data_IF_121277144252
#
_entry.id   IF_121277144252
#
_cell.length_a   1.000
_cell.length_b   1.000
_cell.length_c   1.000
_cell.angle_alpha   90.00
_cell.angle_beta   90.00
_cell.angle_gamma   90.00
#
_symmetry.space_group_name_H-M   'P 1'
#
loop_
_entity.id
_entity.type
_entity.pdbx_description
1 polymer ?
#
# COMPACT_ATOMS: atom_id res chain seq x y z
N UNK A 1 62.85 -16.58 55.98
CA UNK A 1 62.26 -17.03 54.46
C UNK A 1 60.66 -16.83 54.84
N UNK A 2 60.63 -16.07 53.45
CA UNK A 2 59.35 -16.36 52.48
C UNK A 2 59.06 -15.29 51.30
N UNK A 3 59.48 -15.06 50.59
CA UNK A 3 58.59 -14.12 49.31
C UNK A 3 57.45 -13.98 49.42
N UNK A 4 56.51 -13.04 48.61
CA UNK A 4 56.00 -13.02 47.55
C UNK A 4 55.01 -11.84 47.44
N UNK A 5 55.20 -11.93 46.08
CA UNK A 5 54.90 -10.53 44.91
C UNK A 5 53.58 -9.44 44.67
N UNK A 6 53.77 -8.56 44.62
CA UNK A 6 52.91 -7.44 44.59
C UNK A 6 51.46 -7.65 43.72
N UNK A 7 50.22 -8.00 43.83
CA UNK A 7 49.73 -8.02 42.57
C UNK A 7 49.14 -7.09 42.11
N UNK A 8 48.99 -7.38 40.94
CA UNK A 8 48.82 -6.17 39.79
C UNK A 8 47.04 -6.08 39.82
N UNK A 9 46.76 -4.69 39.37
CA UNK A 9 44.78 -4.51 38.69
C UNK A 9 44.89 -4.75 37.82
N UNK A 10 43.73 -5.66 37.84
CA UNK A 10 43.29 -6.44 36.90
C UNK A 10 42.43 -5.64 36.04
N UNK A 11 42.88 -5.22 34.64
CA UNK A 11 42.59 -4.26 33.70
C UNK A 11 41.09 -4.99 32.92
N UNK A 12 39.94 -5.11 33.39
CA UNK A 12 38.45 -6.15 32.83
C UNK A 12 38.63 -4.65 31.84
N UNK A 13 38.66 -5.34 30.37
CA UNK A 13 38.46 -4.88 29.21
C UNK A 13 36.85 -5.16 29.38
N UNK A 14 36.76 -3.77 28.58
CA UNK A 14 35.02 -3.65 28.07
C UNK A 14 34.62 -4.89 27.29
N UNK A 15 33.81 -5.23 27.44
CA UNK A 15 32.20 -5.78 26.47
C UNK A 15 31.24 -4.42 26.23
N UNK A 16 31.03 -3.73 25.84
CA UNK A 16 29.98 -2.85 25.47
C UNK A 16 29.02 -4.01 25.49
N UNK A 17 28.08 -4.32 26.21
CA UNK A 17 26.71 -5.09 25.70
C UNK A 17 25.56 -3.90 24.90
N UNK A 18 26.27 -4.38 23.61
CA UNK A 18 25.52 -3.95 22.48
C UNK A 18 24.27 -4.96 22.90
N UNK A 19 22.82 -4.48 22.89
CA UNK A 19 21.82 -4.92 23.09
C UNK A 19 21.65 -5.50 21.52
N UNK A 20 21.84 -6.24 21.30
CA UNK A 20 21.05 -7.43 19.89
C UNK A 20 20.20 -6.80 19.60
N UNK A 21 19.92 -5.78 18.76
CA UNK A 21 18.44 -5.44 18.42
C UNK A 21 17.79 -7.13 17.99
N UNK A 22 16.78 -7.21 19.32
CA UNK A 22 15.62 -8.00 19.03
C UNK A 22 15.01 -7.49 17.46
N UNK A 23 14.82 -8.18 16.72
CA UNK A 23 13.89 -8.21 15.22
C UNK A 23 12.67 -8.55 16.08
N UNK A 24 12.27 -7.48 16.28
CA UNK A 24 10.49 -8.04 16.81
C UNK A 24 10.17 -8.27 15.52
N UNK A 25 9.72 -9.20 16.01
CA UNK A 25 8.86 -9.61 14.48
C UNK A 25 7.46 -8.98 14.69
N UNK A 26 7.75 -8.18 14.17
CA UNK A 26 6.39 -6.92 13.96
C UNK A 26 5.59 -7.57 12.64
N UNK A 27 4.77 -8.46 12.81
CA UNK A 27 3.56 -9.27 12.23
C UNK A 27 2.79 -8.57 12.33
N UNK A 28 1.74 -8.30 11.90
CA UNK A 28 0.45 -7.92 12.59
C UNK A 28 -0.09 -9.23 13.32
N UNK A 29 -1.37 -9.30 13.55
CA UNK A 29 -2.47 -10.22 14.39
C UNK A 29 -2.59 -11.39 13.38
N UNK A 30 -2.40 -11.29 12.24
CA UNK A 30 -2.46 -12.25 11.01
C UNK A 30 -1.55 -12.81 10.51
N UNK A 31 -0.08 -12.57 10.84
CA UNK A 31 1.15 -13.47 10.61
C UNK A 31 1.70 -12.27 9.29
N UNK A 32 1.72 -11.42 8.70
CA UNK A 32 1.40 -10.80 8.07
C UNK A 32 3.23 -10.10 7.84
N UNK A 33 4.37 -10.28 7.16
CA UNK A 33 5.35 -9.93 7.02
C UNK A 33 5.73 -8.16 6.64
N UNK A 34 6.22 -7.46 7.37
CA UNK A 34 6.48 -6.03 7.69
C UNK A 34 7.06 -5.02 6.24
N UNK A 35 7.26 -5.91 4.98
CA UNK A 35 7.86 -5.59 3.92
C UNK A 35 7.11 -4.63 3.30
N UNK A 36 5.37 -4.11 3.67
CA UNK A 36 5.06 -3.33 3.12
C UNK A 36 4.09 -2.36 4.08
N UNK A 37 4.73 -1.50 4.73
CA UNK A 37 3.50 -1.14 6.21
C UNK A 37 3.54 0.48 6.14
N UNK A 38 2.29 0.92 5.96
CA UNK A 38 1.89 2.12 6.51
C UNK A 38 1.74 2.88 7.42
N UNK A 39 2.74 3.76 7.86
CA UNK A 39 2.91 3.95 9.16
C UNK A 39 1.37 5.24 9.00
N UNK A 40 0.74 4.75 10.60
CA UNK A 40 -0.73 5.70 10.56
C UNK A 40 -0.29 6.77 11.35
N UNK A 41 -1.20 8.10 11.04
CA UNK A 41 -0.74 9.26 12.26
C UNK A 41 -1.15 8.90 13.45
N UNK A 42 -1.61 7.94 13.83
CA UNK A 42 -2.41 7.72 15.26
C UNK A 42 -0.71 6.84 16.00
N UNK A 43 -0.07 6.48 15.08
CA UNK A 43 1.34 5.35 16.26
C UNK A 43 1.06 4.51 16.03
N UNK A 44 0.54 3.60 15.00
CA UNK A 44 0.15 2.78 14.40
C UNK A 44 0.78 2.28 13.02
N UNK A 45 0.45 1.05 12.48
CA UNK A 45 1.26 0.43 11.18
C UNK A 45 -0.44 -0.50 10.44
N UNK A 46 -0.07 -0.33 9.36
CA UNK A 46 -1.41 -1.13 8.65
C UNK A 46 -0.28 -1.73 6.99
N UNK A 47 -0.41 -3.01 7.34
CA UNK A 47 -0.09 -3.54 6.73
C UNK A 47 -0.41 -3.58 5.23
N UNK A 48 -0.20 -3.62 4.14
CA UNK A 48 -0.87 -3.23 2.59
C UNK A 48 -1.72 -4.84 2.73
N UNK A 49 -1.15 -5.72 2.81
CA UNK A 49 -2.16 -6.78 3.04
C UNK A 49 -3.35 -6.86 4.09
N UNK A 50 -3.37 -6.47 5.29
CA UNK A 50 -4.36 -6.54 5.52
C UNK A 50 -5.35 -5.27 5.11
N UNK A 51 -4.95 -4.13 4.36
CA UNK A 51 -5.47 -3.37 3.38
C UNK A 51 -5.95 -4.02 2.62
N UNK A 52 -5.48 -4.75 1.71
CA UNK A 52 -6.24 -5.72 0.36
C UNK A 52 -7.29 -6.17 0.85
N UNK A 53 -6.77 -7.11 2.26
CA UNK A 53 -7.96 -7.64 2.67
C UNK A 53 -9.31 -7.09 3.10
N UNK A 54 -8.65 -5.71 3.89
CA UNK A 54 -9.82 -4.49 4.70
C UNK A 54 -10.69 -4.21 3.10
N UNK A 55 -9.71 -3.96 1.66
CA UNK A 55 -11.06 -3.38 0.82
C UNK A 55 -11.58 -3.78 -0.08
N UNK A 56 -10.87 -5.65 -0.26
CA UNK A 56 -11.64 -6.51 -0.82
C UNK A 56 -12.61 -6.93 0.23
N UNK A 57 -13.37 -6.56 0.98
CA UNK A 57 -14.60 -6.70 1.51
C UNK A 57 -15.50 -6.09 1.91
N UNK A 58 -16.50 -6.65 1.09
CA UNK A 58 -17.92 -5.23 0.64
C UNK A 58 -18.74 -5.36 2.28
N UNK A 59 -18.76 -6.25 3.27
CA UNK A 59 -19.12 -6.28 4.42
C UNK A 59 -18.12 -5.21 5.27
N UNK A 60 -16.98 -4.70 4.89
CA UNK A 60 -16.09 -4.31 5.79
C UNK A 60 -16.91 -2.79 6.38
N UNK A 61 -16.88 -2.21 7.59
CA UNK A 61 -17.64 -1.22 7.79
C UNK A 61 -16.87 -0.05 7.42
N UNK A 62 -17.81 0.94 6.35
CA UNK A 62 -16.77 2.37 5.29
C UNK A 62 -16.36 2.90 6.01
N UNK A 63 -16.29 3.02 7.20
CA UNK A 63 -15.32 4.34 8.15
C UNK A 63 -14.59 3.71 7.95
N UNK A 64 -13.76 2.16 7.95
CA UNK A 64 -12.46 1.72 8.23
C UNK A 64 -12.29 1.36 7.37
N UNK A 65 -12.84 1.70 5.97
CA UNK A 65 -12.09 1.39 4.27
C UNK A 65 -11.93 3.12 3.77
N UNK A 66 -13.12 4.18 4.51
CA UNK A 66 -12.42 5.45 4.06
C UNK A 66 -11.05 5.90 4.98
N UNK A 67 -10.92 5.05 6.03
CA UNK A 67 -9.69 5.75 6.96
C UNK A 67 -8.45 5.17 6.23
N UNK A 68 -8.42 3.99 6.02
CA UNK A 68 -7.39 2.80 5.67
C UNK A 68 -6.90 3.59 3.74
N UNK A 69 -8.16 3.66 2.86
CA UNK A 69 -7.61 4.62 2.29
C UNK A 69 -7.17 6.24 1.99
N UNK A 70 -7.49 6.45 2.90
CA UNK A 70 -6.86 7.71 3.42
C UNK A 70 -5.32 7.91 3.92
N UNK A 71 -5.20 7.05 4.90
CA UNK A 71 -3.67 6.52 5.31
C UNK A 71 -2.85 5.62 3.83
N UNK A 72 -3.42 5.45 2.84
CA UNK A 72 -2.69 4.93 1.73
C UNK A 72 -2.37 6.30 1.08
N UNK A 73 -3.16 6.51 0.68
CA UNK A 73 -3.25 8.26 0.11
C UNK A 73 -1.86 8.95 0.66
N UNK A 74 -2.33 9.32 1.79
CA UNK A 74 -0.60 9.57 2.87
C UNK A 74 0.30 8.99 2.53
N UNK A 75 0.34 8.26 2.36
CA UNK A 75 1.76 7.09 2.05
C UNK A 75 2.37 6.95 0.73
N UNK A 76 1.58 7.13 -0.44
CA UNK A 76 1.85 7.60 -1.56
C UNK A 76 1.89 8.59 -1.99
N UNK A 77 1.42 9.48 -1.36
CA UNK A 77 2.39 10.92 -0.97
C UNK A 77 3.77 10.82 -0.78
N UNK A 78 4.68 10.02 -0.63
CA UNK A 78 5.63 10.01 0.15
C UNK A 78 6.63 9.15 -0.65
N UNK A 79 7.46 10.26 -1.28
CA UNK A 79 8.32 9.38 -2.42
C UNK A 79 8.88 8.01 -2.46
N UNK A 80 9.81 8.00 -1.43
CA UNK A 80 10.26 6.84 -0.79
C UNK A 80 9.17 5.60 -0.73
N UNK A 81 7.70 5.24 -0.20
CA UNK A 81 7.09 4.17 -0.47
C UNK A 81 6.40 4.07 -1.72
N UNK A 82 5.93 5.00 -2.41
CA UNK A 82 5.76 4.83 -3.65
C UNK A 82 6.74 4.42 -4.45
N UNK A 83 8.29 4.63 -4.35
CA UNK A 83 8.97 4.12 -5.49
C UNK A 83 9.02 3.01 -4.39
N UNK A 84 9.13 2.45 -3.54
CA UNK A 84 9.57 1.04 -2.96
C UNK A 84 7.92 0.14 -3.33
N UNK A 85 7.16 0.63 -3.18
CA UNK A 85 6.04 0.02 -4.04
C UNK A 85 5.87 -0.41 -5.39
N UNK A 86 6.21 0.19 -6.15
CA UNK A 86 6.25 0.49 -7.51
C UNK A 86 7.70 -0.62 -8.21
N UNK A 87 8.69 -0.45 -7.51
CA UNK A 87 9.49 -1.37 -7.57
C UNK A 87 9.68 -3.21 -7.40
N UNK A 88 8.76 -2.89 -6.36
CA UNK A 88 8.84 -4.40 -5.51
C UNK A 88 7.54 -5.45 -6.09
N UNK A 89 6.17 -4.35 -6.24
CA UNK A 89 4.91 -4.65 -5.71
C UNK A 89 4.01 -3.98 -6.90
N UNK A 90 4.44 -3.69 -8.29
CA UNK A 90 3.64 -2.91 -8.96
C UNK A 90 2.07 -2.87 -9.08
N UNK A 91 1.84 -4.42 -9.20
CA UNK A 91 0.94 -5.47 -9.66
C UNK A 91 0.03 -5.08 -8.45
N UNK A 92 0.10 -5.04 -7.17
CA UNK A 92 -0.24 -5.86 -5.84
C UNK A 92 -1.80 -4.95 -5.71
N UNK A 93 -1.86 -4.09 -5.41
CA UNK A 93 -3.03 -3.01 -5.26
C UNK A 93 -4.16 -2.92 -6.79
N UNK A 94 -3.77 -3.69 -7.56
CA UNK A 94 -4.36 -3.42 -8.81
C UNK A 94 -5.58 -4.18 -8.98
N UNK A 95 -6.04 -5.53 -8.51
CA UNK A 95 -7.19 -6.37 -8.19
C UNK A 95 -7.75 -6.05 -6.76
N UNK A 96 -7.27 -5.45 -5.93
CA UNK A 96 -7.72 -5.17 -4.77
C UNK A 96 -8.84 -3.89 -4.86
N UNK A 97 -8.35 -3.15 -5.61
CA UNK A 97 -8.41 -1.62 -5.80
C UNK A 97 -9.49 -1.71 -6.81
N UNK A 98 -9.40 -2.89 -7.74
CA UNK A 98 -10.63 -2.88 -8.81
C UNK A 98 -12.00 -3.52 -7.95
N UNK A 99 -11.70 -4.49 -7.34
CA UNK A 99 -12.87 -5.03 -6.54
C UNK A 99 -13.34 -4.30 -5.76
N UNK A 100 -12.73 -3.23 -5.09
CA UNK A 100 -13.77 -2.07 -4.08
C UNK A 100 -14.25 -1.20 -4.85
N UNK A 101 -13.52 -0.88 -6.14
CA UNK A 101 -14.40 0.19 -6.80
C UNK A 101 -15.69 -0.83 -7.44
N UNK A 102 -15.57 -1.73 -7.73
CA UNK A 102 -17.13 -2.54 -8.42
C UNK A 102 -17.84 -3.10 -7.45
N UNK A 103 -17.45 -3.01 -5.71
CA UNK A 103 -17.74 -3.66 -4.72
C UNK A 103 -18.76 -2.29 -3.88
N UNK A 104 -18.23 -1.33 -3.78
CA UNK A 104 -18.62 -0.15 -2.75
C UNK A 104 -19.83 0.58 -3.64
N UNK A 105 -21.14 0.92 -3.14
CA UNK A 105 -21.73 2.05 -3.68
C UNK A 105 -22.16 3.04 -2.68
N UNK A 106 -20.74 3.85 -2.09
CA UNK A 106 -20.47 4.32 -1.31
C UNK A 106 -19.44 5.51 -2.59
N UNK A 107 -20.19 6.48 -2.65
CA UNK A 107 -19.80 8.04 -3.39
C UNK A 107 -18.51 8.59 -3.12
N UNK A 108 -18.54 8.83 -2.17
CA UNK A 108 -16.95 9.29 -1.45
C UNK A 108 -15.88 8.20 -1.40
N UNK A 109 -16.01 7.04 -1.07
CA UNK A 109 -15.31 5.64 -1.06
C UNK A 109 -14.81 5.48 -2.78
N UNK A 110 -15.67 5.75 -3.50
CA UNK A 110 -15.11 5.48 -4.61
C UNK A 110 -14.77 6.23 -4.66
N UNK A 111 -14.80 8.06 -4.90
CA UNK A 111 -13.99 8.38 -5.59
C UNK A 111 -12.47 9.14 -4.52
N UNK A 112 -12.13 8.11 -3.53
CA UNK A 112 -11.13 8.26 -3.12
C UNK A 112 -10.34 6.73 -3.41
N UNK A 113 -11.09 6.03 -3.93
CA UNK A 113 -10.46 5.04 -5.03
C UNK A 113 -9.86 5.10 -6.20
N UNK A 114 -10.72 6.04 -7.20
CA UNK A 114 -10.47 6.77 -8.39
C UNK A 114 -9.06 7.65 -8.21
N UNK A 115 -9.11 8.40 -7.42
CA UNK A 115 -8.10 9.40 -7.17
C UNK A 115 -6.30 8.53 -6.57
N UNK A 116 -6.63 7.22 -5.72
CA UNK A 116 -5.67 6.47 -5.69
C UNK A 116 -4.74 5.97 -6.69
N UNK A 117 -5.87 5.21 -7.42
CA UNK A 117 -5.60 4.54 -8.97
C UNK A 117 -5.16 5.59 -9.85
N UNK A 118 -5.65 6.61 -10.17
CA UNK A 118 -5.13 7.44 -10.69
C UNK A 118 -3.98 8.25 -10.23
N UNK A 119 -3.63 8.47 -9.59
CA UNK A 119 -2.26 8.85 -8.57
C UNK A 119 -1.07 7.59 -8.87
N UNK A 120 -1.42 6.15 -8.30
CA UNK A 120 -0.42 5.46 -9.14
C UNK A 120 -0.38 5.16 -10.69
N UNK A 121 -1.70 5.28 -11.71
CA UNK A 121 -0.99 4.99 -12.68
C UNK A 121 0.05 6.26 -13.46
N UNK A 122 -0.51 7.57 -12.96
CA UNK A 122 0.09 8.78 -13.13
C UNK A 122 2.01 8.56 -13.00
N UNK A 123 2.27 7.56 -11.33
CA UNK A 123 3.52 7.81 -11.42
C UNK A 123 4.22 5.98 -11.45
N UNK A 124 3.01 4.96 -12.45
CA UNK A 124 3.72 3.98 -12.90
C UNK A 124 4.22 3.92 -13.97
N UNK A 125 4.96 2.77 -14.47
CA UNK A 125 5.26 3.13 -16.22
C UNK A 125 4.04 2.09 -16.62
N UNK A 126 4.02 2.24 -17.75
CA UNK A 126 2.96 2.65 -19.18
C UNK A 126 2.65 0.62 -18.91
N UNK A 127 3.20 -0.18 -19.03
CA UNK A 127 2.96 -1.46 -19.02
C UNK A 127 2.30 -1.99 -17.51
N UNK A 128 2.21 -1.27 -15.91
CA UNK A 128 1.17 -1.08 -15.41
C UNK A 128 -0.02 -0.09 -15.77
N UNK A 129 0.37 0.35 -15.83
CA UNK A 129 -1.25 1.11 -16.50
C UNK A 129 -1.57 0.43 -17.68
N UNK A 130 -1.18 0.30 -18.06
CA UNK A 130 -1.54 -0.93 -18.82
C UNK A 130 -2.63 -1.84 -18.94
N UNK A 131 -1.89 -2.51 -17.76
CA UNK A 131 -2.15 -3.88 -16.99
C UNK A 131 -3.77 -3.48 -16.77
N UNK A 132 -3.53 -2.56 -15.81
CA UNK A 132 -4.43 -1.86 -14.97
C UNK A 132 -6.21 -1.29 -15.69
N UNK A 133 -5.52 -1.11 -16.99
CA UNK A 133 -6.86 -0.54 -18.05
C UNK A 133 -7.30 -1.62 -18.52
N UNK A 134 -6.29 -2.86 -19.04
CA UNK A 134 -6.47 -4.03 -19.16
C UNK A 134 -8.07 -4.78 -18.14
N UNK A 135 -6.73 -4.84 -17.01
CA UNK A 135 -8.35 -5.53 -15.70
C UNK A 135 -9.81 -4.90 -15.57
N UNK A 136 -9.41 -3.20 -15.66
CA UNK A 136 -10.28 -2.55 -15.98
C UNK A 136 -11.76 -3.10 -17.14
N UNK A 137 -11.40 -3.22 -17.85
CA UNK A 137 -11.85 -3.55 -19.54
C UNK A 137 -12.54 -4.80 -19.74
N UNK A 138 -11.73 -5.97 -19.19
CA UNK A 138 -12.28 -7.52 -18.48
C UNK A 138 -12.81 -7.14 -17.66
N UNK A 139 -13.09 -6.66 -16.92
CA UNK A 139 -14.00 -6.41 -15.54
C UNK A 139 -15.45 -6.00 -16.49
N UNK A 140 -15.03 -5.25 -17.20
CA UNK A 140 -16.77 -4.57 -18.09
C UNK A 140 -17.44 -5.43 -19.00
N UNK A 141 -16.17 -5.64 -19.42
CA UNK A 141 -16.61 -6.72 -20.68
C UNK A 141 -17.08 -8.27 -20.29
N UNK A 142 -17.04 -8.81 -18.93
CA UNK A 142 -17.18 -10.11 -18.47
C UNK A 142 -18.43 -9.82 -18.17
N UNK A 143 -19.52 -9.30 -17.95
CA UNK A 143 -20.97 -9.27 -18.03
C UNK A 143 -21.30 -9.90 -16.48
N UNK A 144 -20.07 -10.44 -15.78
CA UNK A 144 -20.19 -11.13 -14.64
C UNK A 144 -20.57 -10.45 -13.24
N UNK A 145 -20.93 -9.68 -13.33
CA UNK A 145 -21.02 -8.03 -12.71
C UNK A 145 -22.20 -7.82 -12.53
N UNK A 146 -23.45 -7.74 -11.65
CA UNK A 146 -24.94 -6.88 -11.93
C UNK A 146 -24.60 -5.32 -11.56
N UNK A 147 -23.85 -4.75 -12.54
CA UNK A 147 -23.13 -3.68 -11.86
C UNK A 147 -24.40 -2.97 -12.12
N UNK A 148 -24.91 -1.86 -10.66
CA UNK A 148 -25.64 -0.97 -10.89
C UNK A 148 -25.42 0.35 -11.33
N UNK A 149 -26.18 0.85 -11.80
CA UNK A 149 -25.83 2.47 -12.89
C UNK A 149 -24.96 3.45 -12.09
N UNK A 150 -25.20 3.19 -11.13
CA UNK A 150 -23.76 4.17 -10.08
C UNK A 150 -22.30 3.29 -10.33
N UNK A 151 -22.32 2.33 -10.22
CA UNK A 151 -21.05 1.34 -10.39
C UNK A 151 -20.33 1.63 -11.74
N UNK A 152 -21.57 1.59 -13.02
CA UNK A 152 -20.72 1.86 -14.44
C UNK A 152 -20.47 3.04 -14.53
N UNK A 153 -20.57 4.03 -13.94
CA UNK A 153 -20.76 5.28 -13.75
C UNK A 153 -19.30 5.49 -13.19
N UNK A 154 -19.08 5.33 -12.15
CA UNK A 154 -17.88 5.24 -10.81
C UNK A 154 -16.81 4.74 -11.71
N UNK A 155 -16.74 3.36 -12.70
CA UNK A 155 -16.14 3.04 -13.50
C UNK A 155 -15.17 3.82 -14.88
N UNK A 156 -16.33 3.91 -15.26
CA UNK A 156 -16.36 4.82 -16.15
C UNK A 156 -15.97 6.50 -16.33
N UNK A 157 -16.03 6.76 -14.94
CA UNK A 157 -15.36 7.80 -14.54
C UNK A 157 -13.93 7.67 -14.56
N UNK A 158 -13.66 6.68 -13.76
CA UNK A 158 -12.10 6.52 -13.40
C UNK A 158 -11.38 5.91 -15.13
N UNK A 159 -11.91 5.31 -16.02
CA UNK A 159 -11.39 5.04 -17.08
C UNK A 159 -11.06 6.54 -17.87
N UNK A 160 -12.47 7.44 -17.53
CA UNK A 160 -12.46 8.59 -18.24
C UNK A 160 -10.95 9.62 -17.67
N UNK A 161 -10.78 9.45 -16.42
CA UNK A 161 -9.77 9.94 -15.77
C UNK A 161 -8.51 9.34 -16.05
N UNK A 162 -8.28 8.27 -15.89
CA UNK A 162 -7.17 7.68 -16.20
C UNK A 162 -6.25 7.85 -17.68
N UNK A 163 -7.51 7.97 -19.01
CA UNK A 163 -7.39 8.16 -20.00
C UNK A 163 -6.27 9.61 -20.02
N UNK A 164 -7.12 10.52 -19.45
CA UNK A 164 -6.97 11.99 -19.09
C UNK A 164 -5.65 12.12 -18.77
N UNK A 165 -5.18 10.90 -17.28
CA UNK A 165 -3.49 11.02 -16.56
C UNK A 165 -2.83 10.35 -17.70
N UNK A 166 -3.02 9.10 -18.80
CA UNK A 166 -2.22 8.53 -19.59
C UNK A 166 -1.88 9.74 -20.35
N UNK A 167 -2.83 10.69 -21.03
CA UNK A 167 -2.97 11.28 -22.32
C UNK A 167 -1.76 13.21 -21.89
N UNK A 168 -2.15 13.29 -20.54
CA UNK A 168 -1.51 14.43 -20.11
C UNK A 168 0.12 14.00 -19.86
N UNK A 169 0.15 13.12 -19.79
CA UNK A 169 1.66 12.48 -19.05
C UNK A 169 2.69 12.17 -20.67
N UNK A 170 1.86 11.55 -21.65
CA UNK A 170 2.38 11.67 -22.64
C UNK A 170 2.83 12.83 -23.50
N UNK A 171 1.57 14.14 -23.27
CA UNK A 171 1.82 14.97 -23.70
C UNK A 171 3.12 16.19 -22.99
N UNK A 172 3.15 15.71 -21.87
CA UNK A 172 4.37 16.23 -20.96
C UNK A 172 6.03 15.32 -20.76
N UNK A 173 5.85 14.58 -21.56
CA UNK A 173 7.38 13.41 -22.29
C UNK A 173 7.71 13.10 -20.67
N UNK A 174 7.01 12.51 -19.80
CA UNK A 174 7.63 11.94 -18.64
C UNK A 174 8.44 10.68 -18.65
#
# INVERSE_FOLDING_TARGET
MMFDDPQEPDISFAADHYPDQEQENIQCSQGHRTTLSIRTQQGGSIYLLCLSNLISNPRAPTLHVSYVLSQLSDALSQPLFLTSLLSFHPHFLISPLLHALSSFDDDPIAQQLIDIISALCASASDSVTADFIAQVAEKLSSGALAWSRRQLYMVSMCVLNLLIVVSVADLFGF
#
